data_IF_120001980062
#
_entry.id   IF_120001980062
#
_cell.length_a   1.000
_cell.length_b   1.000
_cell.length_c   1.000
_cell.angle_alpha   90.00
_cell.angle_beta   90.00
_cell.angle_gamma   90.00
#
_symmetry.space_group_name_H-M   'P 1'
#
loop_
_entity.id
_entity.type
_entity.pdbx_description
1 polymer ?
#
# COMPACT_ATOMS: atom_id res chain seq x y z
N UNK A 1 -23.97 25.85 20.20
CA UNK A 1 -22.98 25.73 21.56
C UNK A 1 -22.99 24.44 22.58
N UNK A 2 -21.32 24.44 22.44
CA UNK A 2 -20.26 23.29 23.06
C UNK A 2 -19.22 23.18 22.64
N UNK A 3 -18.73 24.08 22.94
CA UNK A 3 -17.13 24.26 22.61
C UNK A 3 -16.80 23.60 23.92
N UNK A 4 -16.02 22.66 24.25
CA UNK A 4 -16.02 21.96 25.73
C UNK A 4 -14.61 21.53 25.45
N UNK A 5 -13.75 22.37 26.45
CA UNK A 5 -12.38 21.74 26.65
C UNK A 5 -11.00 21.77 25.55
N UNK A 6 -10.00 22.46 26.10
CA UNK A 6 -8.96 22.12 25.20
C UNK A 6 -9.08 20.72 25.39
N UNK A 7 -8.36 19.96 23.89
CA UNK A 7 -8.80 18.78 22.65
C UNK A 7 -8.29 17.46 23.89
N UNK A 8 -8.84 17.71 24.62
CA UNK A 8 -8.26 15.91 25.61
C UNK A 8 -7.83 14.90 24.42
N UNK A 9 -6.41 14.57 24.76
CA UNK A 9 -5.83 13.36 24.14
C UNK A 9 -6.44 12.44 24.37
N UNK A 10 -6.83 11.51 22.83
CA UNK A 10 -7.73 10.71 22.75
C UNK A 10 -6.90 9.21 23.36
N UNK A 11 -5.87 9.11 23.41
CA UNK A 11 -4.55 8.85 24.25
C UNK A 11 -3.79 9.50 24.78
N UNK A 12 -3.37 9.57 26.02
CA UNK A 12 -3.29 10.22 26.99
C UNK A 12 -1.36 9.96 26.50
N UNK A 13 -0.06 10.82 26.42
CA UNK A 13 0.92 10.31 26.91
C UNK A 13 1.77 9.17 27.52
N UNK A 14 2.33 8.43 26.68
CA UNK A 14 2.74 7.02 27.33
C UNK A 14 4.39 7.02 27.57
N UNK A 15 4.86 6.57 28.31
CA UNK A 15 6.17 6.47 28.64
C UNK A 15 6.48 5.10 28.78
N UNK A 16 7.10 4.55 27.82
CA UNK A 16 7.29 3.62 27.77
C UNK A 16 9.38 3.32 27.98
N UNK A 17 9.61 2.39 28.48
CA UNK A 17 11.03 1.66 29.09
C UNK A 17 11.57 0.71 29.64
N UNK A 18 11.83 -0.09 28.17
CA UNK A 18 12.26 -1.32 28.26
C UNK A 18 13.16 -1.87 28.90
N UNK A 19 12.58 -1.99 30.56
CA UNK A 19 13.88 -2.32 31.62
C UNK A 19 13.75 -3.41 32.34
N UNK A 20 14.40 -4.62 32.99
CA UNK A 20 13.81 -5.99 33.87
C UNK A 20 13.81 -5.92 34.92
N UNK A 21 13.37 -4.72 35.45
CA UNK A 21 12.77 -4.22 36.92
C UNK A 21 11.66 -2.92 36.67
N UNK A 22 10.25 -3.39 35.93
CA UNK A 22 9.32 -2.17 35.51
C UNK A 22 9.71 -1.39 37.36
N UNK A 23 9.13 -0.03 36.55
CA UNK A 23 8.57 1.18 37.80
C UNK A 23 7.43 0.68 37.80
N UNK A 24 6.63 1.78 38.77
CA UNK A 24 5.18 1.62 38.87
C UNK A 24 5.06 2.85 37.69
N UNK A 25 4.71 2.33 37.27
CA UNK A 25 3.84 3.99 36.26
C UNK A 25 4.49 3.70 35.03
N UNK A 26 5.50 2.74 34.35
CA UNK A 26 6.12 2.35 33.36
C UNK A 26 6.06 1.28 32.51
N UNK A 27 5.79 1.47 31.10
CA UNK A 27 5.30 0.39 30.33
C UNK A 27 6.60 -0.43 29.59
N UNK A 28 6.56 -1.47 30.51
CA UNK A 28 7.43 -2.57 30.47
C UNK A 28 7.58 -3.44 29.46
N UNK A 29 6.56 -4.45 29.46
CA UNK A 29 6.63 -5.23 28.57
C UNK A 29 5.56 -5.09 27.35
N UNK A 30 6.37 -6.23 26.24
CA UNK A 30 5.58 -5.71 25.22
C UNK A 30 4.39 -6.11 24.53
N UNK A 31 3.74 -6.80 25.65
CA UNK A 31 2.10 -7.37 25.99
C UNK A 31 1.68 -5.85 26.39
N UNK A 32 1.92 -5.51 27.64
CA UNK A 32 1.18 -4.22 28.29
C UNK A 32 1.67 -3.09 27.11
N UNK A 33 2.74 -3.22 26.47
CA UNK A 33 2.49 -2.29 25.19
C UNK A 33 1.32 -1.83 24.21
N UNK A 34 1.13 -3.55 23.73
CA UNK A 34 0.79 -3.70 22.92
C UNK A 34 -0.66 -3.71 22.84
N UNK A 35 -1.21 -4.18 24.12
CA UNK A 35 -2.87 -3.75 24.89
C UNK A 35 -3.11 -2.21 24.88
N UNK A 36 -1.99 -1.68 25.53
CA UNK A 36 -2.57 0.21 25.85
C UNK A 36 -2.61 0.45 24.25
N UNK A 37 -1.69 0.46 23.45
CA UNK A 37 -1.86 0.65 22.01
C UNK A 37 -3.40 0.64 21.50
N UNK A 38 -3.57 -1.29 21.40
CA UNK A 38 -4.54 -1.49 20.97
C UNK A 38 -6.05 -0.43 21.86
N UNK A 39 -6.09 -0.34 22.86
CA UNK A 39 -6.95 0.60 23.32
C UNK A 39 -7.03 2.01 23.13
N UNK A 40 -5.90 2.64 23.24
CA UNK A 40 -5.86 3.60 21.89
C UNK A 40 -6.59 4.19 20.88
N UNK A 41 -6.06 2.97 20.10
CA UNK A 41 -6.49 2.49 18.77
C UNK A 41 -7.81 2.59 18.61
N UNK A 42 -8.56 1.83 19.64
CA UNK A 42 -10.12 0.98 19.60
C UNK A 42 -10.87 3.02 20.04
N UNK A 43 -10.36 3.57 20.81
CA UNK A 43 -10.73 4.95 21.22
C UNK A 43 -10.89 5.66 20.14
N UNK A 44 -9.96 5.56 19.39
CA UNK A 44 -9.52 6.80 18.01
C UNK A 44 -10.53 6.47 16.68
N UNK A 45 -10.88 5.36 16.86
CA UNK A 45 -11.94 4.49 15.82
C UNK A 45 -13.36 4.67 16.32
N UNK A 46 -13.62 4.11 17.72
CA UNK A 46 -14.83 4.75 18.55
C UNK A 46 -15.12 6.48 18.17
N UNK A 47 -14.06 7.00 18.22
CA UNK A 47 -14.50 8.85 18.08
C UNK A 47 -14.81 9.27 16.44
N UNK A 48 -14.05 8.40 15.71
CA UNK A 48 -14.02 8.92 14.65
C UNK A 48 -15.16 8.44 14.02
N UNK A 49 -16.14 7.41 14.41
CA UNK A 49 -17.21 6.48 14.03
C UNK A 49 -18.65 7.14 14.45
N UNK A 50 -18.15 7.72 15.80
CA UNK A 50 -20.03 8.87 16.67
C UNK A 50 -19.41 10.03 15.48
N UNK A 51 -20.87 10.39 15.47
CA UNK A 51 -20.66 11.66 14.51
C UNK A 51 -21.11 12.72 15.60
N UNK A 52 -21.35 12.29 16.52
CA UNK A 52 -21.58 13.50 18.00
C UNK A 52 -20.35 14.01 18.26
N UNK A 53 -19.25 13.19 18.03
CA UNK A 53 -17.90 12.88 18.07
C UNK A 53 -16.89 14.07 17.28
N UNK A 54 -17.47 13.86 15.98
CA UNK A 54 -16.87 14.26 14.98
C UNK A 54 -16.86 15.85 15.11
N UNK A 55 -15.58 16.61 14.85
CA UNK A 55 -14.97 17.68 14.55
C UNK A 55 -16.11 18.46 13.23
N UNK A 56 -16.88 19.52 12.99
CA UNK A 56 -17.29 20.26 11.98
C UNK A 56 -16.45 19.95 10.57
N UNK A 57 -14.77 20.60 11.34
CA UNK A 57 -13.73 20.78 10.67
C UNK A 57 -12.67 20.04 10.85
N UNK A 58 -11.50 19.97 9.61
CA UNK A 58 -10.23 19.44 10.15
C UNK A 58 -9.27 20.47 9.59
N UNK A 59 -8.38 20.33 10.67
CA UNK A 59 -7.44 21.40 11.29
C UNK A 59 -5.99 20.82 10.76
N UNK A 60 -5.68 20.24 10.02
CA UNK A 60 -4.43 19.64 10.23
C UNK A 60 -3.15 20.12 10.43
N UNK A 61 -3.16 21.37 9.71
CA UNK A 61 -1.50 22.02 10.33
C UNK A 61 -1.99 22.69 11.82
N UNK A 62 -2.54 23.01 12.45
CA UNK A 62 -3.29 23.05 13.01
C UNK A 62 -2.92 21.80 14.69
N UNK A 63 -3.30 20.88 14.33
CA UNK A 63 -3.04 19.16 15.10
C UNK A 63 -1.47 19.12 15.01
N UNK A 64 -0.87 19.28 13.73
CA UNK A 64 0.80 19.59 13.67
C UNK A 64 1.00 20.11 14.96
N UNK A 65 1.01 21.29 14.34
CA UNK A 65 1.73 22.27 15.37
C UNK A 65 1.76 22.06 16.64
N UNK A 66 0.47 21.86 17.39
CA UNK A 66 0.12 21.24 18.57
C UNK A 66 1.22 20.14 18.87
N UNK A 67 0.99 18.83 18.14
CA UNK A 67 1.67 17.49 18.58
C UNK A 67 3.29 17.87 18.25
N UNK A 68 3.73 18.47 17.77
CA UNK A 68 5.28 19.00 17.68
C UNK A 68 5.17 20.26 18.96
N UNK A 69 4.54 20.96 20.08
CA UNK A 69 4.46 21.64 20.43
C UNK A 69 4.91 21.02 21.79
N UNK A 70 3.88 19.70 21.63
CA UNK A 70 3.88 19.06 23.03
C UNK A 70 4.54 18.26 23.54
N UNK A 71 6.00 17.67 22.13
CA UNK A 71 7.02 17.27 22.18
C UNK A 71 8.39 17.50 21.77
N UNK A 72 7.91 18.86 22.59
CA UNK A 72 9.07 19.88 22.66
C UNK A 72 10.14 19.46 23.85
N UNK A 73 12.00 19.29 23.27
CA UNK A 73 12.48 18.48 23.80
C UNK A 73 13.79 18.29 23.30
N UNK A 74 14.57 17.23 24.23
CA UNK A 74 16.06 16.98 23.47
C UNK A 74 15.73 14.99 23.33
N UNK A 75 15.33 15.32 22.31
CA UNK A 75 14.99 13.64 21.96
C UNK A 75 15.80 13.19 20.53
N UNK A 76 16.99 11.81 20.71
CA UNK A 76 17.41 12.03 19.74
C UNK A 76 16.83 11.24 18.39
N UNK A 77 15.65 11.11 18.40
CA UNK A 77 14.86 10.94 16.92
C UNK A 77 13.75 11.48 17.45
N UNK A 78 12.70 12.04 16.48
CA UNK A 78 11.27 12.51 16.59
C UNK A 78 10.68 12.09 15.20
N UNK A 79 9.25 11.05 16.13
CA UNK A 79 8.65 10.80 14.63
C UNK A 79 6.63 11.61 14.66
N UNK A 80 6.79 11.56 13.47
CA UNK A 80 5.50 12.51 13.70
C UNK A 80 4.28 11.73 12.17
N UNK A 81 3.43 10.71 12.91
CA UNK A 81 2.77 9.98 12.48
C UNK A 81 1.66 10.35 12.16
N UNK A 82 0.64 10.88 10.65
CA UNK A 82 -0.19 11.53 10.48
C UNK A 82 -1.26 10.38 9.84
N UNK A 83 -2.31 10.07 10.09
CA UNK A 83 -3.51 9.21 9.59
C UNK A 83 -4.83 10.71 8.71
N UNK A 84 -4.55 10.33 7.54
CA UNK A 84 -5.38 11.58 7.35
C UNK A 84 -5.74 11.60 5.43
N UNK A 85 -6.84 11.97 5.08
CA UNK A 85 -6.69 12.37 3.62
C UNK A 85 -6.50 13.31 2.84
N UNK A 86 -5.67 13.97 4.24
CA UNK A 86 -4.97 15.34 4.07
C UNK A 86 -5.46 16.77 2.92
N UNK A 87 -6.99 16.46 3.67
CA UNK A 87 -7.81 17.34 2.87
C UNK A 87 -7.99 18.42 4.17
N UNK A 88 -7.43 19.66 3.91
CA UNK A 88 -7.73 20.55 5.20
C UNK A 88 -9.13 21.68 5.25
N UNK A 89 -9.93 21.43 6.08
CA UNK A 89 -11.03 21.96 5.95
C UNK A 89 -11.01 23.12 7.12
N UNK A 90 -11.13 24.15 7.08
CA UNK A 90 -11.39 25.24 8.01
C UNK A 90 -12.64 26.18 7.98
N UNK A 91 -13.14 26.36 9.37
CA UNK A 91 -14.20 27.04 9.71
C UNK A 91 -14.13 28.44 8.85
N UNK A 92 -14.97 29.09 8.01
CA UNK A 92 -15.30 30.33 7.55
C UNK A 92 -14.25 31.29 8.14
N UNK A 93 -13.22 32.24 7.41
CA UNK A 93 -12.16 33.07 7.94
C UNK A 93 -11.23 32.36 8.83
N UNK A 94 -11.02 31.11 8.79
CA UNK A 94 -10.08 30.39 9.47
C UNK A 94 -8.95 30.46 8.62
N UNK A 95 -7.84 30.41 9.46
CA UNK A 95 -6.27 30.22 8.85
C UNK A 95 -5.28 29.39 8.78
N UNK A 96 -4.81 28.79 8.17
CA UNK A 96 -3.84 27.94 8.40
C UNK A 96 -2.84 27.94 9.03
N UNK A 97 -2.46 27.20 9.95
CA UNK A 97 -1.56 27.33 11.15
C UNK A 97 -0.21 27.19 10.15
N UNK A 98 0.96 27.96 10.68
CA UNK A 98 2.19 28.10 10.46
C UNK A 98 2.83 27.27 10.92
N UNK A 99 3.40 25.89 10.54
CA UNK A 99 4.01 24.67 10.98
C UNK A 99 5.10 25.08 11.03
N UNK A 100 6.07 24.63 12.77
CA UNK A 100 7.39 25.12 12.81
C UNK A 100 8.09 23.79 12.97
N UNK A 101 8.37 22.22 12.19
CA UNK A 101 9.01 21.12 12.60
C UNK A 101 10.60 21.45 12.98
N UNK A 102 11.41 20.59 14.12
CA UNK A 102 12.52 20.96 14.45
C UNK A 102 13.10 19.13 14.06
N UNK A 103 13.34 19.13 13.02
CA UNK A 103 14.29 17.81 12.54
C UNK A 103 12.95 16.46 13.01
N UNK A 104 11.53 16.54 12.55
CA UNK A 104 10.83 15.18 12.70
C UNK A 104 10.79 14.52 11.90
N UNK A 105 11.23 13.26 11.25
CA UNK A 105 10.51 12.19 10.64
C UNK A 105 9.09 11.83 10.66
N UNK A 106 8.20 12.55 9.31
CA UNK A 106 7.35 12.73 8.97
C UNK A 106 6.75 11.31 8.32
N UNK A 107 5.49 10.77 8.72
CA UNK A 107 5.42 9.70 8.51
C UNK A 107 3.71 9.73 7.65
N UNK A 108 3.11 9.87 6.99
CA UNK A 108 1.60 10.23 6.33
C UNK A 108 1.57 8.82 5.26
N UNK A 109 0.28 8.42 6.60
CA UNK A 109 -0.46 7.34 6.31
C UNK A 109 -1.71 8.29 5.50
N UNK A 110 -1.91 7.69 4.11
CA UNK A 110 -3.13 8.33 3.54
C UNK A 110 -4.12 7.64 2.62
N UNK A 111 -5.25 8.32 2.45
CA UNK A 111 -6.00 7.33 1.85
C UNK A 111 -6.93 8.17 0.66
N UNK A 112 -7.66 8.30 0.25
CA UNK A 112 -8.59 9.02 -0.49
C UNK A 112 -9.79 9.37 0.58
N UNK A 113 -10.52 10.54 0.64
CA UNK A 113 -11.50 11.13 1.33
C UNK A 113 -13.28 10.57 0.75
N UNK A 114 -13.77 10.03 1.70
CA UNK A 114 -14.97 9.54 1.00
C UNK A 114 -15.45 10.59 0.41
N UNK A 115 -15.91 9.50 -1.09
CA UNK A 115 -17.28 10.39 -2.05
C UNK A 115 -16.18 11.39 -3.00
N UNK A 116 -14.81 11.77 -2.74
CA UNK A 116 -13.66 12.46 -3.56
C UNK A 116 -14.47 11.70 -5.13
N UNK A 117 -13.94 12.98 -5.96
CA UNK A 117 -14.01 12.27 -7.38
C UNK A 117 -13.44 11.51 -7.42
N UNK A 118 -13.03 10.44 -8.41
CA UNK A 118 -12.19 10.02 -8.50
C UNK A 118 -10.79 9.82 -10.05
N UNK A 119 -10.50 11.22 -9.41
CA UNK A 119 -9.65 12.06 -9.95
C UNK A 119 -8.41 11.42 -9.04
N UNK A 120 -7.38 10.39 -9.35
CA UNK A 120 -5.85 9.49 -8.66
C UNK A 120 -5.21 11.25 -8.96
N UNK A 121 -5.04 11.95 -9.83
CA UNK A 121 -4.12 12.89 -10.43
C UNK A 121 -4.05 14.24 -9.11
N UNK A 122 -5.60 14.67 -9.00
CA UNK A 122 -5.32 15.67 -8.05
C UNK A 122 -5.45 15.25 -6.11
N UNK A 123 -5.75 14.29 -6.10
CA UNK A 123 -5.47 13.08 -5.03
C UNK A 123 -4.16 13.55 -4.39
N UNK A 124 -3.39 13.14 -5.47
CA UNK A 124 -1.69 12.53 -5.30
C UNK A 124 -1.21 13.93 -5.47
N UNK A 125 -1.31 14.83 -6.00
CA UNK A 125 -0.94 16.41 -6.14
C UNK A 125 -1.43 16.97 -4.61
N UNK A 126 -2.24 16.84 -3.89
CA UNK A 126 -2.23 16.98 -2.50
C UNK A 126 -1.86 16.44 -1.85
N UNK A 127 -1.48 15.04 -2.21
CA UNK A 127 -0.24 14.65 -1.03
C UNK A 127 1.09 15.01 -0.81
N UNK A 128 1.54 14.90 -2.40
CA UNK A 128 3.13 16.21 -2.66
C UNK A 128 2.98 17.10 -2.15
N UNK A 129 1.84 18.11 -2.23
CA UNK A 129 1.70 19.40 -1.35
C UNK A 129 2.07 19.38 -0.17
N UNK A 130 1.36 18.45 0.63
CA UNK A 130 1.58 18.27 1.78
C UNK A 130 3.11 17.84 2.91
N UNK A 131 3.66 16.99 1.53
CA UNK A 131 5.06 16.15 1.42
C UNK A 131 6.09 17.57 1.78
N UNK A 132 5.67 18.26 0.55
CA UNK A 132 6.88 19.57 0.56
C UNK A 132 6.62 20.56 1.33
N UNK A 133 4.89 20.92 2.10
CA UNK A 133 4.82 21.63 3.24
C UNK A 133 5.96 21.45 4.34
N UNK A 134 5.48 20.00 4.86
CA UNK A 134 6.64 19.41 5.85
C UNK A 134 8.08 19.54 5.75
N UNK A 135 8.38 19.43 4.49
CA UNK A 135 9.74 19.50 4.04
C UNK A 135 10.34 21.13 4.55
N UNK A 136 9.62 22.12 3.93
CA UNK A 136 9.67 23.17 4.05
C UNK A 136 9.51 24.04 5.35
N UNK A 137 8.37 23.29 6.23
CA UNK A 137 8.46 23.74 7.64
C UNK A 137 9.32 23.11 8.46
N UNK A 138 10.71 22.34 7.86
CA UNK A 138 11.78 22.32 8.82
C UNK A 138 11.75 20.63 9.15
N UNK A 139 11.02 18.99 8.41
CA UNK A 139 11.12 18.05 8.42
C UNK A 139 12.14 17.78 8.60
N UNK A 140 12.86 16.41 9.19
CA UNK A 140 14.31 16.20 9.13
C UNK A 140 14.15 14.96 6.99
N UNK A 141 12.90 14.23 7.07
CA UNK A 141 12.25 12.98 6.09
C UNK A 141 10.88 13.04 6.21
N UNK A 142 10.05 13.08 5.03
CA UNK A 142 8.61 12.93 5.12
C UNK A 142 8.72 11.52 4.02
N UNK A 143 8.06 10.81 4.41
CA UNK A 143 7.54 9.51 3.99
C UNK A 143 6.20 9.11 3.74
N UNK A 144 5.59 8.48 2.11
CA UNK A 144 3.83 8.74 2.45
C UNK A 144 3.86 7.46 2.23
N UNK A 145 2.80 6.66 2.84
CA UNK A 145 2.34 5.36 2.70
C UNK A 145 0.69 5.27 2.06
N UNK A 146 -0.05 4.77 1.23
CA UNK A 146 -1.15 4.84 0.85
C UNK A 146 -1.74 3.52 1.84
N UNK A 147 -2.76 4.04 3.14
CA UNK A 147 -3.13 2.76 3.75
C UNK A 147 -3.56 1.27 2.96
N UNK A 148 -3.96 1.29 2.10
CA UNK A 148 -3.91 0.03 1.48
C UNK A 148 -2.99 -1.16 1.09
N UNK A 149 -1.71 -0.31 1.51
CA UNK A 149 -0.19 -0.84 1.14
C UNK A 149 0.61 -1.00 2.53
N UNK A 150 -0.21 -0.75 3.78
CA UNK A 150 0.56 -0.38 4.81
C UNK A 150 0.90 -2.19 5.14
N UNK A 151 2.26 -2.57 5.59
CA UNK A 151 2.84 -3.94 6.33
C UNK A 151 3.16 -3.37 7.14
N UNK A 152 3.61 -4.61 8.55
CA UNK A 152 4.34 -3.99 9.81
C UNK A 152 5.81 -4.03 9.28
N UNK A 153 6.43 -4.78 8.01
CA UNK A 153 7.82 -4.96 7.45
C UNK A 153 8.39 -3.28 6.78
N UNK A 154 7.15 -2.62 6.29
CA UNK A 154 7.02 -1.36 5.32
C UNK A 154 7.68 -0.61 6.23
N UNK A 155 5.91 -0.15 7.42
CA UNK A 155 6.03 0.38 8.70
C UNK A 155 7.97 0.48 9.48
N UNK A 156 8.23 -0.77 9.60
CA UNK A 156 9.76 -1.43 10.31
C UNK A 156 10.49 -0.24 9.67
N UNK A 157 10.43 -0.46 8.13
CA UNK A 157 11.72 0.18 7.26
C UNK A 157 11.70 1.31 7.00
N UNK A 158 10.50 2.47 7.32
CA UNK A 158 10.72 3.62 7.54
C UNK A 158 11.28 4.29 8.59
N UNK A 159 10.71 3.47 10.09
CA UNK A 159 11.04 3.86 11.17
C UNK A 159 12.84 3.61 11.53
N UNK A 160 13.26 2.26 11.39
CA UNK A 160 14.31 1.73 11.92
C UNK A 160 15.46 2.43 10.92
N UNK A 161 15.38 3.14 9.96
CA UNK A 161 16.35 3.63 8.57
C UNK A 161 17.03 2.50 8.45
N UNK A 162 16.65 1.48 7.12
CA UNK A 162 17.01 0.02 6.59
C UNK A 162 18.57 0.64 5.93
N UNK A 163 19.60 0.06 6.13
CA UNK A 163 20.99 -0.04 5.55
C UNK A 163 20.44 0.08 4.37
N UNK A 164 20.74 0.45 3.04
CA UNK A 164 20.67 0.38 1.57
C UNK A 164 20.75 -0.90 1.17
N UNK A 165 21.42 -1.96 1.81
CA UNK A 165 21.43 -3.56 1.42
C UNK A 165 20.43 -4.05 2.16
N UNK A 166 19.40 -3.93 2.39
CA UNK A 166 17.98 -4.32 2.75
C UNK A 166 16.91 -3.42 2.09
N UNK A 167 17.30 -3.02 0.51
CA UNK A 167 16.35 -2.58 -0.18
C UNK A 167 15.78 -3.47 -0.40
N UNK A 168 13.90 -4.14 -0.46
CA UNK A 168 13.33 -5.30 -0.42
C UNK A 168 12.56 -5.37 -1.51
N UNK A 169 11.89 -6.60 -1.69
CA UNK A 169 11.42 -6.88 -3.27
C UNK A 169 9.66 -6.66 -2.80
N UNK A 170 9.08 -5.99 -3.33
CA UNK A 170 7.75 -5.90 -3.60
C UNK A 170 6.69 -6.25 -4.62
N UNK A 171 5.81 -7.41 -4.47
CA UNK A 171 5.52 -8.00 -5.41
C UNK A 171 4.07 -7.45 -5.19
N UNK A 172 3.45 -6.68 -6.63
CA UNK A 172 1.63 -6.78 -5.98
C UNK A 172 1.33 -7.62 -7.69
N UNK A 173 0.01 -8.12 -7.34
CA UNK A 173 -0.71 -8.89 -7.69
C UNK A 173 -1.97 -7.84 -8.25
N UNK A 174 -2.12 -7.29 -9.33
CA UNK A 174 -3.84 -7.16 -9.79
C UNK A 174 -4.39 -7.81 -10.53
N UNK A 175 -5.53 -7.54 -10.25
CA UNK A 175 -6.64 -8.49 -11.15
C UNK A 175 -7.80 -7.44 -11.60
N UNK A 176 -7.93 -7.34 -12.68
CA UNK A 176 -9.09 -7.21 -12.84
C UNK A 176 -10.31 -8.22 -13.45
N UNK A 177 -11.08 -7.91 -12.28
CA UNK A 177 -12.33 -8.81 -11.91
C UNK A 177 -13.46 -8.72 -12.57
N UNK A 178 -13.59 -8.65 -14.23
CA UNK A 178 -14.52 -8.58 -14.91
C UNK A 178 -15.28 -9.83 -15.38
N UNK A 179 -16.49 -10.31 -15.34
CA UNK A 179 -17.26 -11.48 -15.61
C UNK A 179 -16.89 -12.51 -16.54
N UNK A 180 -15.92 -12.00 -17.74
CA UNK A 180 -15.45 -12.17 -18.73
C UNK A 180 -14.39 -12.95 -18.37
N UNK A 181 -13.50 -12.24 -17.86
CA UNK A 181 -12.31 -13.19 -17.01
C UNK A 181 -12.52 -13.75 -16.11
N UNK A 182 -13.34 -13.56 -15.30
CA UNK A 182 -13.23 -14.33 -13.89
C UNK A 182 -15.05 -14.90 -13.47
N UNK A 183 -15.42 -15.77 -14.45
CA UNK A 183 -16.99 -16.37 -14.31
C UNK A 183 -17.79 -16.67 -13.47
N UNK A 184 -18.57 -16.13 -12.56
CA UNK A 184 -19.36 -16.09 -11.55
C UNK A 184 -19.98 -17.34 -11.14
N UNK A 185 -20.04 -18.18 -12.41
CA UNK A 185 -21.32 -19.60 -12.27
C UNK A 185 -20.98 -20.85 -12.66
N UNK A 186 -19.64 -21.22 -13.38
CA UNK A 186 -19.59 -22.80 -13.25
C UNK A 186 -18.07 -23.07 -13.17
N UNK A 187 -17.49 -24.24 -13.47
CA UNK A 187 -16.39 -24.87 -13.17
C UNK A 187 -15.25 -23.41 -14.26
N UNK A 188 -15.12 -22.22 -14.43
CA UNK A 188 -14.52 -21.21 -14.35
C UNK A 188 -12.74 -21.27 -13.87
N UNK A 189 -12.24 -19.98 -14.17
CA UNK A 189 -11.02 -19.65 -13.70
C UNK A 189 -11.42 -18.83 -12.03
N UNK A 190 -13.01 -19.12 -12.07
CA UNK A 190 -13.27 -18.42 -10.39
C UNK A 190 -13.30 -19.82 -9.49
N UNK A 191 -12.95 -20.83 -9.59
CA UNK A 191 -12.84 -21.95 -9.03
C UNK A 191 -10.96 -21.70 -8.35
N UNK A 192 -10.77 -20.53 -8.02
CA UNK A 192 -8.88 -20.23 -7.01
C UNK A 192 -8.06 -20.68 -8.01
N UNK A 193 -8.40 -21.68 -8.70
CA UNK A 193 -7.33 -22.39 -9.26
C UNK A 193 -5.84 -21.39 -10.12
N UNK A 194 -5.85 -20.44 -11.18
CA UNK A 194 -5.17 -19.25 -11.50
C UNK A 194 -4.62 -18.69 -10.57
N UNK A 195 -5.37 -18.13 -9.35
CA UNK A 195 -4.77 -17.38 -8.55
C UNK A 195 -3.96 -17.96 -7.46
N UNK A 196 -4.38 -19.80 -7.22
CA UNK A 196 -3.71 -20.18 -6.64
C UNK A 196 -2.15 -20.98 -7.19
N UNK A 197 -2.22 -21.01 -8.61
CA UNK A 197 -1.06 -21.36 -9.39
C UNK A 197 -0.06 -20.54 -9.23
N UNK A 198 -0.46 -18.76 -9.47
CA UNK A 198 -0.07 -17.97 -9.12
C UNK A 198 0.66 -17.86 -7.93
N UNK A 199 -0.36 -18.15 -6.84
CA UNK A 199 0.31 -18.10 -5.69
C UNK A 199 1.20 -19.04 -5.30
N UNK A 200 1.76 -20.35 -5.96
CA UNK A 200 2.66 -21.25 -5.60
C UNK A 200 3.84 -20.82 -6.93
N UNK A 201 3.86 -20.18 -7.72
CA UNK A 201 4.96 -19.66 -8.49
C UNK A 201 5.32 -18.81 -7.50
N UNK A 202 4.81 -17.81 -7.58
CA UNK A 202 5.28 -16.52 -6.14
C UNK A 202 5.92 -17.21 -4.75
N UNK A 203 5.50 -18.14 -4.43
CA UNK A 203 5.94 -19.25 -3.58
C UNK A 203 7.55 -19.84 -3.25
N UNK A 204 7.73 -20.23 -4.76
CA UNK A 204 8.59 -20.75 -4.79
C UNK A 204 9.99 -19.95 -5.28
N UNK A 205 9.32 -18.95 -5.96
CA UNK A 205 10.78 -17.73 -6.52
C UNK A 205 11.06 -16.86 -5.15
N UNK A 206 10.36 -16.72 -4.12
CA UNK A 206 10.24 -15.50 -3.08
C UNK A 206 11.48 -15.47 -2.27
N UNK A 207 12.23 -16.77 -2.44
CA UNK A 207 13.73 -16.97 -1.70
C UNK A 207 14.56 -16.61 -2.65
N UNK A 208 14.62 -16.76 -3.64
CA UNK A 208 15.39 -16.28 -5.23
C UNK A 208 15.67 -14.82 -4.88
N UNK A 209 15.02 -13.86 -4.21
CA UNK A 209 14.74 -12.69 -4.25
C UNK A 209 15.32 -11.89 -3.15
N UNK A 210 15.78 -10.74 -3.17
CA UNK A 210 16.36 -9.74 -1.78
C UNK A 210 15.13 -9.42 -1.19
N UNK A 211 15.68 -10.28 0.42
CA UNK A 211 14.72 -10.35 1.89
C UNK A 211 14.83 -9.40 2.08
N UNK A 212 13.30 -8.99 2.99
CA UNK A 212 12.31 -9.69 2.24
C UNK A 212 11.30 -9.12 1.53
N UNK A 213 10.70 -10.21 0.93
CA UNK A 213 9.43 -10.07 0.29
C UNK A 213 7.76 -9.69 0.61
N UNK A 214 7.18 -8.56 -0.02
CA UNK A 214 5.97 -7.99 0.26
C UNK A 214 5.36 -8.59 -0.39
N UNK A 215 4.40 -9.57 -0.26
CA UNK A 215 3.50 -9.52 -1.29
C UNK A 215 2.18 -8.76 -0.97
N UNK A 216 1.58 -8.26 -2.28
CA UNK A 216 0.22 -7.95 -2.15
C UNK A 216 -1.05 -7.90 -3.27
N UNK A 217 -2.46 -8.20 -2.95
CA UNK A 217 -3.08 -9.13 -3.78
C UNK A 217 -4.04 -7.23 -4.11
N UNK A 218 -4.38 -7.00 -5.10
CA UNK A 218 -5.20 -6.26 -5.23
C UNK A 218 -6.12 -6.28 -6.19
N UNK A 219 -7.51 -6.00 -6.42
CA UNK A 219 -9.05 -5.98 -7.12
C UNK A 219 -8.64 -4.25 -8.14
N UNK A 220 -8.55 -4.44 -8.81
CA UNK A 220 -8.97 -3.54 -9.63
C UNK A 220 -10.27 -3.11 -10.33
N UNK A 221 -10.80 -2.07 -10.09
CA UNK A 221 -12.28 -1.45 -10.12
C UNK A 221 -12.48 0.08 -11.03
N UNK A 222 -13.74 0.20 -11.51
CA UNK A 222 -14.15 1.18 -12.23
C UNK A 222 -13.29 2.80 -11.65
N UNK A 223 -12.81 3.04 -10.33
CA UNK A 223 -11.81 4.00 -9.48
C UNK A 223 -10.99 3.11 -9.54
N UNK A 224 -9.57 4.05 -9.86
CA UNK A 224 -8.36 3.46 -8.60
C UNK A 224 -8.43 4.04 -7.19
N UNK A 225 -9.70 4.59 -6.74
CA UNK A 225 -10.11 4.82 -5.56
C UNK A 225 -10.85 3.57 -4.59
N UNK A 226 -11.17 2.99 -5.67
CA UNK A 226 -12.21 1.57 -5.08
C UNK A 226 -11.20 0.54 -5.53
N UNK A 227 -10.06 0.61 -4.60
CA UNK A 227 -9.23 -0.80 -4.59
C UNK A 227 -9.99 -1.74 -3.73
N UNK A 228 -9.46 -3.35 -4.08
CA UNK A 228 -10.26 -4.23 -3.05
C UNK A 228 -8.88 -4.97 -2.50
N UNK A 229 -7.86 -4.52 -1.84
CA UNK A 229 -6.66 -4.77 -1.19
C UNK A 229 -6.82 -5.85 -0.32
N UNK A 230 -6.06 -7.27 -0.34
CA UNK A 230 -5.71 -7.95 0.54
C UNK A 230 -4.69 -7.36 1.62
N UNK A 231 -4.85 -7.51 2.66
CA UNK A 231 -3.54 -7.08 3.72
C UNK A 231 -2.05 -7.77 3.30
N UNK A 232 -1.16 -7.04 2.99
CA UNK A 232 0.27 -7.64 2.22
C UNK A 232 0.72 -8.51 3.55
N UNK A 233 1.29 -9.61 3.12
CA UNK A 233 2.10 -10.22 3.57
C UNK A 233 3.65 -10.63 3.62
N UNK A 234 4.50 -10.34 4.57
CA UNK A 234 6.05 -10.16 4.26
C UNK A 234 6.49 -11.30 4.91
N UNK A 235 7.74 -11.57 3.70
CA UNK A 235 8.30 -12.97 3.77
C UNK A 235 9.85 -12.71 4.37
N UNK A 236 10.61 -13.71 4.69
CA UNK A 236 12.37 -13.38 5.16
C UNK A 236 12.71 -14.77 5.77
N UNK A 237 13.18 -15.64 4.34
CA UNK A 237 13.57 -16.69 5.22
C UNK A 237 14.99 -16.25 6.43
N UNK A 238 14.58 -16.99 7.36
CA UNK A 238 15.84 -16.89 8.46
C UNK A 238 15.79 -18.39 9.19
N UNK A 239 17.14 -18.49 9.25
CA UNK A 239 17.11 -20.03 10.37
C UNK A 239 16.67 -19.90 11.67
N UNK A 240 16.61 -18.39 12.65
CA UNK A 240 15.76 -17.98 13.63
C UNK A 240 15.11 -17.19 13.83
N UNK A 241 14.02 -17.32 13.79
CA UNK A 241 12.90 -16.12 14.30
C UNK A 241 12.88 -15.38 15.52
N UNK A 242 13.49 -14.13 14.85
CA UNK A 242 13.84 -13.04 16.23
C UNK A 242 12.44 -12.70 16.75
N UNK A 243 12.27 -12.09 18.55
CA UNK A 243 10.97 -12.06 19.17
C UNK A 243 10.61 -10.43 18.17
N UNK A 244 11.53 -9.81 17.34
CA UNK A 244 11.11 -8.72 16.66
C UNK A 244 10.80 -8.83 15.40
N UNK A 245 10.52 -10.12 14.82
CA UNK A 245 10.01 -10.43 13.60
C UNK A 245 8.12 -11.04 13.91
N UNK A 246 7.69 -9.94 14.26
CA UNK A 246 6.13 -9.95 14.61
C UNK A 246 6.00 -10.07 12.95
N UNK A 247 4.57 -10.62 12.73
CA UNK A 247 4.50 -10.95 11.12
C UNK A 247 5.28 -11.55 10.30
N UNK A 248 6.23 -11.18 10.28
CA UNK A 248 7.34 -11.81 9.20
C UNK A 248 7.24 -13.45 9.45
N UNK A 249 7.07 -14.05 8.10
CA UNK A 249 6.84 -15.48 7.72
C UNK A 249 8.54 -15.68 7.44
N UNK A 250 8.78 -16.75 8.45
CA UNK A 250 10.07 -17.18 7.88
C UNK A 250 10.53 -18.58 7.21
N UNK A 251 9.12 -19.23 7.63
CA UNK A 251 8.83 -20.64 6.79
C UNK A 251 8.86 -20.86 5.54
N UNK A 252 9.05 -21.73 4.58
CA UNK A 252 8.80 -21.83 3.26
C UNK A 252 7.04 -22.07 3.16
N UNK A 253 6.88 -23.31 3.87
CA UNK A 253 5.99 -24.31 3.75
C UNK A 253 5.04 -23.27 4.52
N UNK A 254 4.70 -22.29 5.41
CA UNK A 254 3.31 -21.23 6.19
C UNK A 254 3.81 -20.15 4.71
N UNK A 255 4.47 -20.00 4.31
CA UNK A 255 4.34 -19.10 3.46
C UNK A 255 3.98 -19.62 2.17
N UNK A 256 3.49 -20.55 1.82
CA UNK A 256 3.21 -21.43 0.52
C UNK A 256 1.76 -21.42 1.09
N UNK A 257 1.31 -21.94 2.03
CA UNK A 257 0.07 -21.80 3.06
C UNK A 257 -0.61 -20.83 2.57
N UNK A 258 -0.19 -19.15 3.33
CA UNK A 258 -0.70 -18.25 3.32
C UNK A 258 -0.94 -17.48 1.89
N UNK A 259 -0.12 -17.63 0.79
CA UNK A 259 -0.09 -17.62 -0.38
C UNK A 259 -1.86 -18.07 -0.88
N UNK A 260 -1.41 -19.93 -1.07
CA UNK A 260 -2.82 -20.34 -1.64
C UNK A 260 -4.05 -19.46 -0.98
N UNK A 261 -4.04 -19.62 0.67
CA UNK A 261 -5.09 -18.85 1.47
C UNK A 261 -5.64 -17.75 0.95
N UNK A 262 -4.39 -16.71 0.30
CA UNK A 262 -4.80 -15.38 0.26
C UNK A 262 -5.26 -15.73 -1.49
N UNK A 263 -4.69 -16.20 -2.01
CA UNK A 263 -5.01 -16.68 -3.40
C UNK A 263 -6.80 -16.90 -3.81
N UNK A 264 -6.94 -18.12 -2.77
CA UNK A 264 -9.02 -17.98 -2.36
C UNK A 264 -9.40 -17.33 -2.25
N UNK A 265 -8.93 -16.31 -1.10
CA UNK A 265 -9.97 -15.05 -0.30
C UNK A 265 -9.93 -14.19 -1.79
N UNK A 266 -9.05 -14.06 -2.20
CA UNK A 266 -9.15 -12.80 -3.30
C UNK A 266 -9.79 -12.88 -4.45
N UNK A 267 -10.16 -14.53 -5.09
CA UNK A 267 -10.53 -14.81 -6.28
C UNK A 267 -12.27 -15.02 -5.54
N UNK A 268 -12.67 -14.74 -4.27
CA UNK A 268 -14.25 -14.10 -4.17
C UNK A 268 -14.35 -12.88 -3.96
N UNK A 269 -13.11 -12.08 -3.24
CA UNK A 269 -13.07 -10.81 -3.49
C UNK A 269 -13.53 -10.12 -5.09
N UNK A 270 -13.53 -10.77 -5.88
CA UNK A 270 -13.85 -10.05 -6.96
C UNK A 270 -15.37 -9.97 -7.95
N UNK A 271 -15.96 -10.74 -7.55
CA UNK A 271 -17.71 -10.51 -7.23
C UNK A 271 -18.05 -9.03 -7.58
N UNK A 272 -19.03 -9.14 -8.46
CA UNK A 272 -19.65 -7.97 -8.73
C UNK A 272 -18.70 -6.59 -9.13
N UNK A 273 -17.44 -6.62 -9.57
CA UNK A 273 -16.79 -5.67 -10.48
C UNK A 273 -17.24 -5.51 -11.78
N UNK A 274 -17.44 -4.76 -12.61
CA UNK A 274 -18.16 -4.27 -14.07
C UNK A 274 -16.73 -3.12 -14.89
N UNK A 275 -15.81 -2.27 -14.03
CA UNK A 275 -15.35 -1.46 -14.55
C UNK A 275 -13.98 -1.21 -14.12
N UNK A 276 -13.02 -1.01 -14.79
CA UNK A 276 -11.54 -1.08 -15.10
C UNK A 276 -11.09 0.11 -15.04
N UNK A 277 -9.83 0.82 -14.04
CA UNK A 277 -9.18 1.73 -14.01
C UNK A 277 -7.74 1.58 -13.47
N UNK A 278 -7.36 0.81 -14.35
CA UNK A 278 -6.27 0.02 -14.31
C UNK A 278 -4.90 1.43 -13.84
N UNK A 279 -4.91 2.31 -15.18
CA UNK A 279 -4.16 3.16 -15.21
C UNK A 279 -4.13 3.90 -13.94
N UNK A 280 -5.47 4.22 -13.40
CA UNK A 280 -5.60 4.94 -12.21
C UNK A 280 -5.13 4.31 -11.01
N UNK A 281 -5.06 2.97 -11.02
CA UNK A 281 -4.53 1.71 -9.67
C UNK A 281 -3.22 1.75 -9.92
N UNK A 282 -2.32 2.02 -11.21
CA UNK A 282 -1.34 1.90 -11.18
C UNK A 282 -0.79 3.54 -10.99
N UNK A 283 -1.03 4.76 -10.93
CA UNK A 283 -1.00 5.69 -10.44
C UNK A 283 -0.80 5.86 -9.35
N UNK A 284 -1.68 5.19 -8.73
CA UNK A 284 -2.07 4.87 -7.36
C UNK A 284 -0.87 4.26 -6.26
N UNK A 285 -0.59 3.17 -6.81
CA UNK A 285 0.92 2.44 -6.67
C UNK A 285 2.24 2.98 -6.76
N UNK A 286 2.10 3.99 -7.61
CA UNK A 286 3.75 4.61 -7.88
C UNK A 286 3.35 5.68 -6.61
N UNK A 287 3.06 5.75 -5.77
CA UNK A 287 2.98 6.84 -4.87
C UNK A 287 3.93 6.20 -3.52
N UNK A 288 4.04 4.71 -3.30
CA UNK A 288 4.12 4.19 -2.65
C UNK A 288 5.61 4.23 -1.87
N UNK A 289 5.92 4.24 -0.44
CA UNK A 289 7.34 4.73 -0.28
C UNK A 289 7.29 3.66 0.69
N UNK A 290 8.29 3.09 1.49
CA UNK A 290 9.76 3.50 0.39
C UNK A 290 10.06 2.55 -0.58
N UNK A 291 10.72 2.91 -1.47
CA UNK A 291 10.92 2.52 -2.70
C UNK A 291 11.46 1.31 -2.49
N UNK A 292 11.47 0.18 -3.57
CA UNK A 292 11.76 -1.55 -2.96
C UNK A 292 12.83 -1.52 -4.31
N UNK A 293 14.02 -2.28 -3.81
CA UNK A 293 15.20 -2.60 -4.81
C UNK A 293 14.65 -3.24 -6.02
N UNK A 294 14.05 -4.32 -5.75
CA UNK A 294 12.98 -5.29 -6.88
C UNK A 294 11.34 -4.70 -7.15
N UNK A 295 10.72 -4.20 -7.74
CA UNK A 295 9.27 -4.16 -7.82
C UNK A 295 8.96 -4.90 -9.02
N UNK A 296 7.77 -6.44 -8.50
CA UNK A 296 7.52 -7.51 -9.26
C UNK A 296 6.24 -6.53 -9.50
N UNK A 297 5.42 -6.64 -10.92
CA UNK A 297 4.06 -6.01 -11.07
C UNK A 297 3.94 -7.46 -11.82
N UNK A 298 2.53 -7.75 -11.20
CA UNK A 298 1.79 -8.92 -12.09
C UNK A 298 -0.15 -8.47 -12.43
N UNK A 299 -0.01 -8.62 -13.48
CA UNK A 299 -1.13 -7.98 -14.03
C UNK A 299 -2.57 -9.26 -14.61
N UNK A 300 -3.22 -9.37 -13.98
CA UNK A 300 -4.14 -10.27 -14.31
C UNK A 300 -5.54 -9.45 -15.86
N UNK A 301 -5.44 -9.12 -16.82
CA UNK A 301 -6.59 -8.57 -17.07
C UNK A 301 -6.73 -8.84 -18.38
N UNK A 302 -8.08 -8.14 -19.45
CA UNK A 302 -7.88 -7.65 -20.63
C UNK A 302 -7.43 -6.66 -21.52
N UNK A 303 -7.13 -5.60 -20.55
CA UNK A 303 -5.91 -4.82 -20.96
C UNK A 303 -6.73 -3.79 -21.11
N UNK A 304 -8.37 -3.75 -21.44
CA UNK A 304 -9.35 -3.19 -21.83
C UNK A 304 -9.85 -2.14 -20.21
N UNK A 305 -9.82 -0.72 -20.23
CA UNK A 305 -10.11 0.20 -19.55
C UNK A 305 -11.70 0.87 -20.18
N UNK A 306 -12.26 0.98 -18.77
CA UNK A 306 -13.42 1.34 -19.03
C UNK A 306 -13.94 2.92 -18.68
N UNK A 307 -12.66 3.55 -18.22
CA UNK A 307 -12.55 4.63 -17.79
C UNK A 307 -12.62 5.68 -19.15
N UNK A 308 -13.32 6.86 -19.44
CA UNK A 308 -12.66 7.65 -20.53
C UNK A 308 -11.53 8.14 -20.71
N UNK A 309 -11.00 8.57 -19.99
CA UNK A 309 -9.24 9.20 -19.84
C UNK A 309 -8.42 8.28 -19.10
N UNK A 310 -7.49 7.41 -19.47
CA UNK A 310 -6.70 6.43 -19.21
C UNK A 310 -5.19 7.83 -18.01
N UNK A 311 -5.01 7.62 -17.20
CA UNK A 311 -4.11 8.66 -16.60
C UNK A 311 -2.36 8.24 -16.92
N UNK A 312 -1.89 8.93 -16.91
CA UNK A 312 -0.55 8.29 -17.06
C UNK A 312 0.21 8.02 -15.70
N UNK A 313 1.02 7.05 -15.88
CA UNK A 313 1.38 6.34 -14.36
C UNK A 313 3.05 6.65 -14.97
N UNK A 314 4.13 6.00 -13.77
CA UNK A 314 5.24 6.06 -13.63
C UNK A 314 6.05 4.85 -12.63
N UNK A 315 6.38 4.46 -12.58
CA UNK A 315 7.10 3.16 -11.26
C UNK A 315 7.90 4.08 -10.69
N UNK A 316 8.10 4.00 -9.35
CA UNK A 316 9.48 4.49 -8.62
C UNK A 316 10.64 4.40 -9.59
N UNK A 317 10.87 4.94 -9.77
CA UNK A 317 12.32 5.73 -10.06
C UNK A 317 13.81 5.66 -9.52
N UNK A 318 14.36 4.83 -8.85
CA UNK A 318 15.90 5.22 -8.12
C UNK A 318 16.72 4.34 -9.07
N UNK A 319 17.99 5.09 -9.11
CA UNK A 319 19.33 4.46 -9.90
C UNK A 319 19.25 2.82 -9.05
N UNK A 320 19.07 2.51 -8.08
CA UNK A 320 18.42 1.17 -7.57
C UNK A 320 17.64 0.14 -7.60
N UNK A 321 16.30 0.78 -8.43
CA UNK A 321 15.15 0.07 -8.43
C UNK A 321 15.02 -0.47 -9.58
N UNK A 322 14.65 -1.77 -9.77
CA UNK A 322 14.29 -2.32 -11.00
C UNK A 322 12.82 -2.92 -11.18
N UNK A 323 11.40 -2.20 -11.87
CA UNK A 323 10.31 -3.00 -11.69
C UNK A 323 10.11 -3.73 -13.21
N UNK A 324 9.93 -4.65 -13.07
CA UNK A 324 9.53 -5.93 -13.52
C UNK A 324 8.17 -6.46 -14.05
N UNK A 325 7.41 -6.04 -14.70
CA UNK A 325 5.98 -6.30 -15.32
C UNK A 325 5.28 -7.81 -15.97
N UNK A 326 4.98 -8.49 -15.33
CA UNK A 326 4.09 -9.41 -15.95
C UNK A 326 2.94 -9.23 -16.85
N UNK A 327 2.34 -9.38 -17.93
CA UNK A 327 0.93 -9.12 -18.11
C UNK A 327 0.73 -10.49 -18.77
N UNK A 328 -0.55 -10.85 -17.72
CA UNK A 328 -1.48 -12.19 -17.82
C UNK A 328 -2.84 -11.67 -18.29
N UNK A 329 -3.04 -11.73 -19.94
CA UNK A 329 -3.99 -11.32 -20.84
C UNK A 329 -4.87 -12.32 -21.43
N UNK A 330 -5.99 -11.85 -22.26
CA UNK A 330 -6.92 -12.41 -22.11
C UNK A 330 -7.49 -11.44 -23.44
N UNK A 331 -8.37 -11.63 -24.52
CA UNK A 331 -9.21 -11.24 -25.33
C UNK A 331 -10.28 -10.45 -24.34
N UNK A 332 -10.74 -8.92 -24.52
CA UNK A 332 -11.95 -8.92 -24.19
C UNK A 332 -13.02 -9.58 -25.10
N UNK A 333 -14.19 -9.28 -25.34
CA UNK A 333 -15.74 -9.45 -25.58
C UNK A 333 -15.54 -8.53 -26.86
N UNK A 334 -14.94 -6.63 -26.76
CA UNK A 334 -15.17 -5.94 -27.91
C UNK A 334 -14.00 -6.25 -28.87
N UNK A 335 -13.57 -6.86 -28.55
CA UNK A 335 -12.45 -7.89 -29.32
C UNK A 335 -12.83 -8.71 -30.41
N UNK A 336 -13.90 -9.61 -30.33
CA UNK A 336 -14.48 -10.35 -30.60
C UNK A 336 -14.72 -10.19 -32.54
N UNK A 337 -14.91 -8.38 -33.13
CA UNK A 337 -14.80 -8.36 -34.32
C UNK A 337 -13.42 -7.55 -35.08
N UNK A 338 -12.95 -7.48 -33.86
CA UNK A 338 -11.32 -7.03 -34.57
C UNK A 338 -10.32 -8.02 -33.72
N UNK A 339 -9.77 -8.80 -33.99
CA UNK A 339 -8.83 -8.93 -33.58
C UNK A 339 -7.44 -8.27 -33.24
N UNK A 340 -7.16 -7.32 -34.50
CA UNK A 340 -5.83 -6.64 -34.60
C UNK A 340 -5.89 -5.58 -33.73
N UNK A 341 -7.58 -5.18 -32.77
CA UNK A 341 -7.42 -4.23 -32.22
C UNK A 341 -7.09 -4.71 -30.77
N UNK A 342 -7.01 -6.25 -30.64
CA UNK A 342 -6.26 -7.21 -28.98
C UNK A 342 -4.88 -7.00 -28.78
N UNK A 343 -4.00 -7.15 -30.35
CA UNK A 343 -2.61 -7.13 -30.30
C UNK A 343 -2.05 -5.85 -30.30
N UNK A 344 -3.03 -4.68 -30.48
CA UNK A 344 -2.52 -2.97 -30.88
C UNK A 344 -2.49 -2.75 -29.31
N UNK A 345 -3.84 -3.37 -28.50
CA UNK A 345 -3.91 -2.75 -27.10
C UNK A 345 -2.71 -3.25 -26.33
N UNK A 346 -2.65 -4.82 -26.72
CA UNK A 346 -1.03 -4.98 -25.60
C UNK A 346 -0.05 -4.32 -25.64
N UNK A 347 0.51 -4.13 -26.97
CA UNK A 347 1.32 -3.41 -27.86
C UNK A 347 1.38 -1.87 -27.14
N UNK A 348 0.33 -1.28 -27.10
CA UNK A 348 0.07 -0.06 -26.40
C UNK A 348 0.35 -0.21 -24.65
N UNK A 349 -0.03 -0.90 -24.07
CA UNK A 349 0.14 -1.11 -22.97
C UNK A 349 1.63 -1.60 -22.43
N UNK A 350 1.87 -2.68 -22.55
CA UNK A 350 3.85 -2.79 -22.79
C UNK A 350 4.96 -1.35 -22.86
N UNK A 351 4.27 -0.32 -24.05
CA UNK A 351 5.11 0.60 -24.29
C UNK A 351 5.14 1.45 -23.27
N UNK A 352 3.59 1.24 -22.66
CA UNK A 352 3.10 2.63 -21.60
C UNK A 352 4.16 1.82 -20.37
N UNK A 353 4.37 0.78 -20.18
CA UNK A 353 4.90 0.16 -19.13
C UNK A 353 6.40 0.51 -19.10
N UNK A 354 6.99 0.31 -19.94
CA UNK A 354 7.86 0.27 -20.68
C UNK A 354 8.43 2.17 -20.48
N UNK A 355 7.48 2.74 -20.86
CA UNK A 355 7.67 4.28 -20.97
C UNK A 355 7.63 4.96 -19.25
N UNK A 356 6.41 4.22 -18.86
CA UNK A 356 6.68 4.31 -17.22
C UNK A 356 7.45 3.56 -15.98
N UNK A 357 9.32 2.90 -16.96
CA UNK A 357 10.15 3.12 -16.32
C UNK A 357 10.24 1.47 -15.90
N UNK A 358 9.19 0.46 -16.39
CA UNK A 358 9.95 -0.80 -16.42
C UNK A 358 11.43 -1.15 -17.13
N UNK A 359 11.63 -1.73 -16.45
CA UNK A 359 13.11 -3.00 -17.06
C UNK A 359 12.78 -3.50 -17.99
N UNK A 360 11.66 -4.50 -17.92
CA UNK A 360 11.40 -5.42 -18.74
C UNK A 360 9.49 -5.20 -18.48
N UNK A 361 9.05 -6.33 -19.58
CA UNK A 361 7.65 -6.37 -19.59
C UNK A 361 7.59 -7.94 -20.50
N UNK A 362 6.50 -8.48 -19.50
CA UNK A 362 6.49 -10.15 -20.06
C UNK A 362 5.13 -10.03 -20.35
N UNK A 363 4.48 -10.85 -21.35
CA UNK A 363 3.39 -11.05 -21.83
C UNK A 363 2.90 -12.97 -21.65
N UNK A 364 2.19 -13.21 -20.64
CA UNK A 364 1.92 -14.64 -20.66
C UNK A 364 0.07 -14.78 -20.95
N UNK A 365 -0.43 -15.38 -21.85
CA UNK A 365 -1.79 -16.09 -22.34
C UNK A 365 -1.79 -16.67 -21.32
N UNK A 366 -3.36 -15.82 -19.65
CA UNK A 366 -3.73 -16.19 -19.23
C UNK A 366 -4.47 -17.96 -19.13
N UNK A 367 -4.62 -18.18 -20.60
CA UNK A 367 -5.35 -19.36 -20.30
C UNK A 367 -4.34 -20.61 -20.58
N UNK A 368 -3.34 -20.15 -21.10
CA UNK A 368 -2.31 -21.29 -21.30
C UNK A 368 -0.80 -21.24 -20.89
N UNK A 369 -0.55 -20.19 -19.69
CA UNK A 369 0.95 -20.06 -19.82
C UNK A 369 1.19 -21.31 -18.33
N UNK A 370 2.56 -21.83 -18.19
CA UNK A 370 2.47 -22.75 -17.02
C UNK A 370 3.87 -21.94 -16.62
N UNK A 371 3.97 -22.70 -15.24
CA UNK A 371 4.59 -22.40 -13.79
C UNK A 371 6.38 -21.89 -14.64
N UNK A 372 6.56 -22.59 -15.27
CA UNK A 372 8.00 -22.55 -15.93
C UNK A 372 7.83 -21.11 -16.68
N UNK A 373 6.98 -20.51 -17.26
CA UNK A 373 6.90 -19.63 -18.69
C UNK A 373 6.48 -18.12 -17.10
N UNK A 374 5.68 -18.25 -16.27
CA UNK A 374 5.98 -17.17 -15.37
C UNK A 374 7.62 -17.19 -14.74
N UNK A 375 8.30 -18.11 -14.29
CA UNK A 375 9.52 -18.30 -13.71
C UNK A 375 10.40 -17.29 -14.53
N UNK A 376 10.09 -17.85 -16.17
CA UNK A 376 11.00 -16.81 -17.19
C UNK A 376 10.77 -15.68 -17.41
N UNK A 377 9.58 -15.22 -16.69
CA UNK A 377 9.28 -13.64 -16.65
C UNK A 377 9.97 -13.13 -15.58
N UNK A 378 9.99 -13.95 -14.44
CA UNK A 378 10.54 -13.39 -13.34
C UNK A 378 12.23 -13.02 -13.23
N UNK A 379 12.69 -11.98 -12.09
CA UNK A 379 13.72 -11.74 -12.09
C UNK A 379 14.62 -12.97 -11.37
N UNK A 380 15.54 -13.45 -11.51
CA UNK A 380 16.28 -14.10 -10.51
C UNK A 380 16.95 -13.42 -9.75
N UNK A 381 17.43 -13.44 -8.08
CA UNK A 381 18.13 -12.73 -7.37
C UNK A 381 19.54 -12.74 -8.08
N UNK A 382 20.38 -11.91 -8.36
CA UNK A 382 21.92 -11.28 -9.08
C UNK A 382 22.16 -10.11 -8.14
#
# INVERSE_FOLDING_TARGET
IHATGPADALCPPQNIRTSLVGREGELSSKEEIQKVFSKCMASIVEGSTNRSRQSDYTHISGAVSMAVDSTRGDYDERFLIILSDFEEDLPTGGRTATMKLSNEKVIMLHRPKWGEPPDVGEYLDRIEWWQKRFMESGAEEVKTIPLFSISEQRFRDIILKPRPEWLRTSLTILADFKPHIFPSGGNGLADSGEFVRIGRVVAAMADEWPNAVTVQWIGVNGSGFQLRAERPVDYGRKLVKSADDLDLITDESEFLIAMEELARRFSVQGRGVYGTDLSGTLRLLSSVNPIPRLNILMIVSDFHETIPRPVKFRFPDSERTHTYVVMFHKPSPEDARDPDRYWERLDRWERDFMNGGARRVCRLPLMSWTPSDLQSCLPRGD
#
